data_IF_408813881041
#
_entry.id   IF_408813881041
#
_cell.length_a   1.000
_cell.length_b   1.000
_cell.length_c   1.000
_cell.angle_alpha   90.00
_cell.angle_beta   90.00
_cell.angle_gamma   90.00
#
_symmetry.space_group_name_H-M   'P 1'
#
loop_
_entity.id
_entity.type
_entity.pdbx_description
1 polymer ?
2 non-polymer ?
3 non-polymer ?
4 non-polymer ?
5 non-polymer ?
6 non-polymer ?
7 water ?
#
# COMPACT_ATOMS: atom_id res chain seq x y z
N UNK A 24 -20.96 -0.80 17.46
CA UNK A 24 -20.36 0.55 17.30
C UNK A 24 -20.24 0.90 15.83
N UNK A 25 -19.33 1.85 15.55
CA UNK A 25 -19.12 2.35 14.20
C UNK A 25 -18.64 1.21 13.30
N UNK A 26 -18.82 1.33 12.00
CA UNK A 26 -18.29 0.28 11.10
C UNK A 26 -16.83 0.53 10.75
N UNK A 27 -16.04 -0.53 10.77
CA UNK A 27 -14.59 -0.38 10.45
C UNK A 27 -14.49 -0.10 8.96
N UNK A 28 -13.76 0.98 8.59
CA UNK A 28 -13.49 1.25 7.17
C UNK A 28 -12.44 0.25 6.65
N UNK A 29 -12.75 -0.28 5.47
CA UNK A 29 -11.91 -1.35 4.91
C UNK A 29 -11.34 -0.88 3.57
N UNK A 30 -10.03 -1.15 3.36
CA UNK A 30 -9.43 -0.90 2.04
C UNK A 30 -9.46 -2.20 1.28
N UNK A 31 -10.18 -2.22 0.17
CA UNK A 31 -10.18 -3.40 -0.72
C UNK A 31 -9.14 -3.11 -1.78
N UNK A 32 -8.05 -3.88 -1.76
CA UNK A 32 -6.82 -3.43 -2.52
C UNK A 32 -6.61 -4.35 -3.69
N UNK A 33 -6.68 -3.82 -4.88
CA UNK A 33 -6.39 -4.68 -6.07
C UNK A 33 -4.88 -5.04 -6.08
N UNK A 34 -4.55 -6.30 -6.25
CA UNK A 34 -3.19 -6.71 -6.27
C UNK A 34 -2.50 -6.58 -7.62
N UNK A 35 -1.21 -6.24 -7.58
CA UNK A 35 -0.35 -6.32 -8.79
C UNK A 35 -0.93 -5.52 -9.92
N UNK A 36 -1.20 -4.24 -9.59
CA UNK A 36 -1.84 -3.36 -10.55
C UNK A 36 -0.68 -2.56 -11.20
N UNK A 37 -0.09 -3.13 -12.26
CA UNK A 37 1.17 -2.57 -12.77
C UNK A 37 1.05 -1.96 -14.19
N UNK A 38 -0.13 -2.08 -14.82
CA UNK A 38 -0.36 -1.44 -16.11
C UNK A 38 -1.39 -0.33 -15.89
N UNK A 39 -1.33 0.76 -16.64
CA UNK A 39 -2.20 1.87 -16.38
C UNK A 39 -3.68 1.46 -16.55
N UNK A 40 -3.95 0.66 -17.58
CA UNK A 40 -5.32 0.18 -17.85
C UNK A 40 -5.93 -0.65 -16.76
N UNK A 41 -5.09 -1.23 -15.90
CA UNK A 41 -5.58 -2.00 -14.78
C UNK A 41 -6.13 -1.16 -13.65
N UNK A 42 -5.71 0.10 -13.55
CA UNK A 42 -6.25 0.95 -12.49
C UNK A 42 -7.79 1.00 -12.63
N UNK A 43 -8.29 1.29 -13.82
CA UNK A 43 -9.76 1.27 -13.96
C UNK A 43 -10.35 -0.09 -13.80
N UNK A 44 -9.66 -1.14 -14.26
CA UNK A 44 -10.24 -2.47 -14.21
C UNK A 44 -10.52 -2.85 -12.75
N UNK A 45 -9.57 -2.56 -11.86
CA UNK A 45 -9.73 -2.95 -10.48
C UNK A 45 -10.69 -2.02 -9.75
N UNK A 46 -10.59 -0.73 -9.98
CA UNK A 46 -11.51 0.16 -9.29
C UNK A 46 -13.00 -0.11 -9.69
N UNK A 47 -13.23 -0.32 -10.97
CA UNK A 47 -14.58 -0.66 -11.46
C UNK A 47 -15.12 -1.98 -10.90
N UNK A 48 -14.24 -2.92 -10.43
CA UNK A 48 -14.67 -4.12 -9.73
C UNK A 48 -14.93 -3.91 -8.21
N UNK A 49 -14.68 -2.71 -7.68
CA UNK A 49 -14.95 -2.40 -6.29
C UNK A 49 -13.68 -2.05 -5.49
N UNK A 50 -12.50 -2.05 -6.09
CA UNK A 50 -11.31 -1.65 -5.28
C UNK A 50 -11.34 -0.20 -4.96
N UNK A 51 -10.97 0.17 -3.71
CA UNK A 51 -10.72 1.62 -3.40
C UNK A 51 -9.22 1.84 -3.19
N UNK A 52 -8.41 0.83 -3.50
CA UNK A 52 -6.96 1.03 -3.36
C UNK A 52 -6.25 -0.07 -4.21
N UNK A 53 -4.99 0.17 -4.52
CA UNK A 53 -4.28 -0.77 -5.37
C UNK A 53 -2.89 -0.96 -4.79
N UNK A 54 -2.29 -2.09 -5.13
CA UNK A 54 -0.88 -2.32 -4.85
C UNK A 54 -0.14 -2.44 -6.18
N UNK A 55 1.05 -1.82 -6.24
CA UNK A 55 1.79 -1.71 -7.51
C UNK A 55 3.26 -2.06 -7.23
N UNK A 56 3.90 -2.96 -8.04
CA UNK A 56 5.30 -3.32 -7.82
C UNK A 56 6.21 -2.35 -8.50
N UNK A 57 7.28 -1.93 -7.81
CA UNK A 57 8.21 -0.97 -8.38
C UNK A 57 9.59 -1.59 -8.48
N UNK A 58 10.10 -1.73 -9.69
CA UNK A 58 11.48 -2.26 -9.88
C UNK A 58 12.45 -1.10 -9.93
N UNK A 59 13.70 -1.33 -9.60
CA UNK A 59 14.71 -0.22 -9.56
C UNK A 59 15.79 -0.57 -10.57
N UNK A 60 16.42 0.45 -11.12
CA UNK A 60 17.60 0.21 -11.93
C UNK A 60 18.86 0.12 -11.08
N UNK A 61 19.98 -0.03 -11.75
CA UNK A 61 21.24 -0.20 -11.06
C UNK A 61 21.62 1.00 -10.19
N UNK A 62 21.03 2.14 -10.47
CA UNK A 62 21.33 3.36 -9.76
C UNK A 62 20.29 3.73 -8.67
N UNK A 63 19.37 2.83 -8.42
CA UNK A 63 18.35 3.03 -7.42
C UNK A 63 17.22 3.97 -7.86
N UNK A 64 17.17 4.20 -9.16
CA UNK A 64 16.06 4.91 -9.73
C UNK A 64 14.94 3.94 -10.03
N UNK A 65 13.68 4.33 -9.53
CA UNK A 65 12.58 3.45 -9.93
C UNK A 65 12.43 3.42 -11.42
N UNK A 66 12.28 2.23 -11.97
CA UNK A 66 12.40 2.07 -13.38
C UNK A 66 11.07 1.61 -14.02
N UNK A 67 10.53 0.50 -13.54
CA UNK A 67 9.25 -0.02 -14.10
C UNK A 67 8.30 -0.42 -13.01
N UNK A 68 7.03 -0.55 -13.37
CA UNK A 68 6.09 -1.15 -12.48
C UNK A 68 6.00 -2.49 -13.04
N UNK A 69 6.71 -3.42 -12.46
CA UNK A 69 6.90 -4.74 -13.08
C UNK A 69 7.13 -5.77 -11.99
N UNK A 70 6.46 -6.89 -12.06
CA UNK A 70 6.71 -7.94 -11.09
C UNK A 70 7.57 -9.03 -11.72
N UNK A 71 7.05 -9.63 -12.80
CA UNK A 71 7.71 -10.79 -13.41
C UNK A 71 7.35 -12.15 -12.84
N UNK A 72 7.82 -13.21 -13.52
CA UNK A 72 7.52 -14.61 -13.12
C UNK A 72 8.45 -15.03 -11.96
N UNK A 73 7.96 -15.79 -10.94
CA UNK A 73 6.60 -16.24 -10.75
C UNK A 73 5.72 -15.17 -10.07
N UNK A 74 4.41 -15.23 -10.28
CA UNK A 74 3.52 -14.34 -9.57
C UNK A 74 2.26 -15.14 -9.16
N UNK A 75 1.23 -14.44 -8.70
CA UNK A 75 0.02 -15.13 -8.23
C UNK A 75 -0.62 -15.98 -9.31
N UNK A 76 -1.12 -17.12 -8.85
CA UNK A 76 -1.93 -18.06 -9.65
C UNK A 76 -3.09 -17.35 -10.29
N UNK A 77 -3.26 -17.59 -11.59
CA UNK A 77 -4.30 -16.98 -12.38
C UNK A 77 -3.99 -15.61 -12.96
N UNK A 78 -2.76 -15.08 -12.75
CA UNK A 78 -2.44 -13.72 -13.23
C UNK A 78 -1.36 -13.72 -14.28
N UNK A 79 -1.45 -12.75 -15.16
CA UNK A 79 -0.32 -12.47 -16.05
C UNK A 79 0.70 -11.66 -15.25
N UNK A 80 1.95 -12.12 -15.20
CA UNK A 80 3.00 -11.54 -14.36
C UNK A 80 3.82 -10.44 -15.08
N UNK A 81 3.51 -10.15 -16.35
CA UNK A 81 4.49 -9.42 -17.15
C UNK A 81 4.04 -8.07 -17.62
N UNK A 82 2.89 -7.59 -17.14
CA UNK A 82 2.37 -6.31 -17.52
C UNK A 82 3.24 -5.31 -16.85
N UNK A 83 3.53 -4.21 -17.53
CA UNK A 83 4.38 -3.17 -16.86
C UNK A 83 4.36 -1.88 -17.56
N UNK A 84 4.78 -0.84 -16.85
CA UNK A 84 4.94 0.46 -17.43
C UNK A 84 6.26 1.06 -17.01
N UNK A 85 6.77 2.07 -17.74
CA UNK A 85 7.81 2.99 -17.13
C UNK A 85 7.18 3.55 -15.87
N UNK A 86 7.95 3.60 -14.75
CA UNK A 86 7.37 3.94 -13.50
C UNK A 86 6.73 5.35 -13.65
N UNK A 87 7.45 6.29 -14.27
CA UNK A 87 6.86 7.64 -14.29
C UNK A 87 5.58 7.68 -15.12
N UNK A 88 5.48 6.83 -16.14
CA UNK A 88 4.21 6.80 -16.88
C UNK A 88 3.10 6.27 -15.99
N UNK A 89 3.38 5.21 -15.22
CA UNK A 89 2.36 4.72 -14.31
C UNK A 89 1.94 5.83 -13.32
N UNK A 90 2.91 6.61 -12.85
CA UNK A 90 2.58 7.69 -11.91
C UNK A 90 1.65 8.72 -12.59
N UNK A 91 1.87 9.00 -13.88
CA UNK A 91 1.04 10.03 -14.53
C UNK A 91 -0.36 9.44 -14.68
N UNK A 92 -0.44 8.13 -14.94
CA UNK A 92 -1.73 7.47 -15.02
C UNK A 92 -2.48 7.46 -13.69
N UNK A 93 -1.74 7.20 -12.62
CA UNK A 93 -2.33 7.21 -11.30
C UNK A 93 -2.79 8.66 -10.94
N UNK A 94 -2.01 9.64 -11.39
CA UNK A 94 -2.32 11.04 -11.18
C UNK A 94 -3.65 11.37 -11.83
N UNK A 95 -3.82 10.95 -13.09
CA UNK A 95 -5.16 11.15 -13.74
C UNK A 95 -6.34 10.49 -12.97
N UNK A 96 -6.13 9.24 -12.51
CA UNK A 96 -7.16 8.52 -11.77
C UNK A 96 -7.47 9.18 -10.41
N UNK A 97 -6.60 10.05 -9.88
CA UNK A 97 -6.83 10.53 -8.51
C UNK A 97 -6.85 12.03 -8.40
N UNK A 98 -7.07 12.70 -9.54
CA UNK A 98 -7.08 14.20 -9.52
C UNK A 98 -8.50 14.61 -9.91
N UNK A 99 -9.21 15.25 -8.98
CA UNK A 99 -10.61 15.66 -9.24
C UNK A 99 -10.59 16.54 -10.49
N UNK A 100 -11.59 16.32 -11.38
CA UNK A 100 -11.68 17.12 -12.61
C UNK A 100 -11.12 16.40 -13.82
N UNK A 101 -10.26 15.42 -13.59
CA UNK A 101 -9.73 14.69 -14.72
C UNK A 101 -10.79 13.78 -15.28
N UNK A 102 -10.77 13.59 -16.60
CA UNK A 102 -11.78 12.72 -17.24
C UNK A 102 -11.79 11.33 -16.64
N UNK A 103 -10.75 10.89 -16.19
CA UNK A 103 -10.53 9.56 -15.66
C UNK A 103 -10.63 9.53 -14.10
N UNK A 104 -10.86 10.57 -13.45
CA UNK A 104 -10.87 10.59 -11.97
C UNK A 104 -11.77 9.52 -11.37
N UNK A 105 -11.24 8.75 -10.40
CA UNK A 105 -12.02 7.76 -9.68
C UNK A 105 -12.05 8.26 -8.23
N UNK A 106 -13.15 8.83 -7.80
CA UNK A 106 -13.31 9.29 -6.45
C UNK A 106 -13.08 8.19 -5.42
N UNK A 107 -13.30 6.95 -5.80
CA UNK A 107 -13.24 5.83 -4.87
C UNK A 107 -11.79 5.42 -4.56
N UNK A 108 -10.84 5.81 -5.42
CA UNK A 108 -9.46 5.26 -5.32
C UNK A 108 -8.70 6.16 -4.36
N UNK A 109 -8.45 5.67 -3.13
CA UNK A 109 -7.93 6.60 -2.09
C UNK A 109 -6.55 6.17 -1.57
N UNK A 110 -5.99 5.01 -1.97
CA UNK A 110 -4.71 4.64 -1.38
C UNK A 110 -3.95 3.73 -2.35
N UNK A 111 -2.65 3.96 -2.46
CA UNK A 111 -1.79 3.09 -3.28
C UNK A 111 -0.69 2.61 -2.41
N UNK A 112 -0.46 1.31 -2.46
CA UNK A 112 0.73 0.72 -1.81
C UNK A 112 1.74 0.45 -2.94
N UNK A 113 2.95 1.02 -2.82
CA UNK A 113 4.07 0.69 -3.74
C UNK A 113 4.93 -0.37 -3.10
N UNK A 114 4.93 -1.53 -3.70
CA UNK A 114 5.75 -2.67 -3.24
C UNK A 114 7.10 -2.54 -3.84
N UNK A 115 8.01 -1.98 -3.02
CA UNK A 115 9.29 -1.48 -3.56
C UNK A 115 10.26 -2.65 -3.64
N UNK A 116 10.66 -2.99 -4.86
CA UNK A 116 11.42 -4.28 -5.03
C UNK A 116 12.90 -3.94 -4.86
N UNK A 117 13.25 -3.62 -3.61
CA UNK A 117 14.62 -3.13 -3.30
C UNK A 117 15.61 -4.27 -3.19
N UNK A 118 15.12 -5.46 -3.43
CA UNK A 118 16.00 -6.65 -3.42
C UNK A 118 17.10 -6.68 -4.48
N UNK A 119 16.93 -5.91 -5.54
CA UNK A 119 17.91 -5.77 -6.60
C UNK A 119 18.98 -4.73 -6.26
N UNK A 120 18.83 -4.01 -5.14
CA UNK A 120 19.79 -3.02 -4.72
C UNK A 120 20.72 -3.49 -3.66
N UNK A 121 21.88 -2.88 -3.60
CA UNK A 121 22.72 -3.04 -2.38
C UNK A 121 22.14 -2.29 -1.21
N UNK A 122 22.35 -2.81 0.01
CA UNK A 122 21.77 -2.21 1.19
C UNK A 122 22.11 -0.73 1.27
N UNK A 123 23.31 -0.35 0.86
CA UNK A 123 23.70 1.03 0.97
C UNK A 123 23.17 1.95 -0.11
N UNK A 124 22.25 1.43 -0.97
CA UNK A 124 21.56 2.29 -1.91
C UNK A 124 20.11 2.57 -1.46
N UNK A 125 19.72 2.08 -0.29
CA UNK A 125 18.31 2.23 0.20
C UNK A 125 17.96 3.69 0.33
N UNK A 126 18.84 4.49 0.93
CA UNK A 126 18.57 5.92 1.07
C UNK A 126 18.46 6.60 -0.29
N UNK A 127 19.41 6.34 -1.21
CA UNK A 127 19.32 6.86 -2.58
C UNK A 127 17.99 6.48 -3.23
N UNK A 128 17.59 5.19 -3.04
CA UNK A 128 16.27 4.77 -3.66
C UNK A 128 15.12 5.67 -3.15
N UNK A 129 15.14 5.95 -1.84
CA UNK A 129 14.05 6.81 -1.28
C UNK A 129 14.07 8.20 -1.89
N UNK A 130 15.27 8.79 -2.11
CA UNK A 130 15.32 10.15 -2.70
C UNK A 130 14.79 10.11 -4.15
N UNK A 131 15.18 9.03 -4.88
CA UNK A 131 14.76 9.01 -6.30
C UNK A 131 13.26 8.73 -6.36
N UNK A 132 12.71 7.96 -5.47
CA UNK A 132 11.28 7.77 -5.40
C UNK A 132 10.54 9.08 -5.13
N UNK A 133 11.02 9.81 -4.12
CA UNK A 133 10.42 11.12 -3.85
C UNK A 133 10.49 12.07 -5.03
N UNK A 134 11.63 12.09 -5.71
CA UNK A 134 11.84 12.95 -6.86
C UNK A 134 10.82 12.65 -7.94
N UNK A 135 10.61 11.37 -8.24
CA UNK A 135 9.61 11.01 -9.25
C UNK A 135 8.16 11.20 -8.81
N UNK A 136 7.85 10.91 -7.54
CA UNK A 136 6.47 11.10 -7.09
C UNK A 136 6.17 12.60 -7.11
N UNK A 137 7.09 13.40 -6.62
CA UNK A 137 6.83 14.88 -6.65
C UNK A 137 6.55 15.38 -8.06
N UNK A 138 7.39 14.94 -9.00
CA UNK A 138 7.34 15.44 -10.37
C UNK A 138 6.07 14.96 -11.08
N UNK A 139 5.82 13.66 -11.01
CA UNK A 139 4.81 13.08 -11.87
C UNK A 139 3.48 12.67 -11.26
N UNK A 140 3.52 12.69 -9.85
CA UNK A 140 2.27 12.26 -9.27
C UNK A 140 1.61 13.41 -8.50
N UNK A 141 2.52 14.13 -7.77
CA UNK A 141 2.01 15.31 -7.07
C UNK A 141 2.15 16.62 -7.85
N UNK A 142 2.71 16.51 -9.04
CA UNK A 142 2.84 17.65 -9.99
C UNK A 142 3.47 18.86 -9.36
N UNK A 143 4.55 18.66 -8.58
CA UNK A 143 5.17 19.81 -7.90
C UNK A 143 4.17 20.59 -7.09
N UNK A 144 3.21 19.90 -6.45
CA UNK A 144 2.11 20.59 -5.72
C UNK A 144 1.03 21.33 -6.50
N UNK A 145 1.03 21.25 -7.84
CA UNK A 145 0.04 21.91 -8.70
C UNK A 145 -1.07 20.90 -9.05
N UNK A 146 -2.13 20.83 -8.23
CA UNK A 146 -3.29 20.02 -8.58
C UNK A 146 -2.85 18.56 -8.75
N UNK A 147 -2.10 18.08 -7.75
CA UNK A 147 -1.54 16.72 -7.83
C UNK A 147 -2.58 15.64 -7.52
N UNK A 148 -2.20 14.35 -7.73
CA UNK A 148 -3.07 13.31 -7.31
C UNK A 148 -3.30 13.24 -5.80
N UNK A 149 -4.52 12.84 -5.41
CA UNK A 149 -4.89 12.99 -4.01
C UNK A 149 -4.82 11.73 -3.17
N UNK A 150 -4.49 10.58 -3.77
CA UNK A 150 -4.46 9.37 -2.97
C UNK A 150 -3.34 9.38 -1.89
N UNK A 151 -3.61 8.67 -0.79
CA UNK A 151 -2.56 8.41 0.18
C UNK A 151 -1.64 7.33 -0.36
N UNK A 152 -0.37 7.35 0.04
CA UNK A 152 0.62 6.40 -0.50
C UNK A 152 1.30 5.67 0.64
N UNK A 153 1.42 4.38 0.50
CA UNK A 153 2.18 3.58 1.48
C UNK A 153 3.45 3.08 0.74
N UNK A 154 4.60 3.34 1.37
CA UNK A 154 5.88 2.86 0.80
C UNK A 154 6.17 1.56 1.53
N UNK A 155 6.00 0.44 0.82
CA UNK A 155 6.20 -0.87 1.45
C UNK A 155 7.57 -1.43 1.08
N UNK A 156 8.40 -1.65 2.12
CA UNK A 156 9.79 -2.02 1.94
C UNK A 156 9.90 -3.49 2.36
N UNK A 157 10.53 -4.32 1.55
CA UNK A 157 10.54 -5.72 1.89
C UNK A 157 11.60 -6.17 2.91
N UNK A 158 12.58 -5.32 3.21
CA UNK A 158 13.72 -5.73 4.03
C UNK A 158 13.91 -4.69 5.11
N UNK A 159 13.89 -5.13 6.38
CA UNK A 159 14.01 -4.17 7.46
C UNK A 159 15.28 -3.38 7.37
N UNK A 160 16.33 -3.99 6.86
CA UNK A 160 17.61 -3.24 6.75
C UNK A 160 17.58 -2.11 5.76
N UNK A 161 16.48 -1.98 4.99
CA UNK A 161 16.36 -0.91 4.03
C UNK A 161 15.62 0.24 4.59
N UNK A 162 15.43 0.27 5.91
CA UNK A 162 14.79 1.43 6.53
C UNK A 162 15.34 2.85 6.16
N UNK A 163 16.66 2.99 5.82
CA UNK A 163 17.12 4.32 5.43
C UNK A 163 16.41 4.92 4.20
N UNK A 164 15.73 4.06 3.42
CA UNK A 164 14.90 4.54 2.32
C UNK A 164 13.93 5.61 2.80
N UNK A 165 13.38 5.48 4.00
CA UNK A 165 12.36 6.41 4.47
C UNK A 165 12.93 7.81 4.68
N UNK A 166 14.10 7.83 5.32
CA UNK A 166 14.86 9.10 5.55
C UNK A 166 15.19 9.82 4.24
N UNK A 167 15.64 9.01 3.29
CA UNK A 167 16.03 9.49 1.95
C UNK A 167 14.82 10.16 1.32
N UNK A 168 13.64 9.47 1.40
CA UNK A 168 12.44 10.01 0.75
C UNK A 168 12.01 11.33 1.43
N UNK A 169 12.00 11.37 2.75
CA UNK A 169 11.60 12.57 3.45
C UNK A 169 12.58 13.69 3.17
N UNK A 170 13.85 13.39 3.24
CA UNK A 170 14.87 14.42 3.03
C UNK A 170 14.77 15.00 1.64
N UNK A 171 14.46 14.18 0.62
CA UNK A 171 14.27 14.73 -0.73
C UNK A 171 13.05 15.64 -0.88
N UNK A 172 11.90 15.22 -0.30
CA UNK A 172 10.73 16.12 -0.42
C UNK A 172 11.06 17.43 0.25
N UNK A 173 11.78 17.35 1.37
CA UNK A 173 12.15 18.59 2.10
C UNK A 173 13.07 19.50 1.26
N UNK A 174 14.15 18.93 0.73
CA UNK A 174 15.04 19.67 -0.23
C UNK A 174 14.27 20.30 -1.37
N UNK A 175 13.28 19.56 -1.90
CA UNK A 175 12.51 20.09 -3.01
C UNK A 175 11.40 21.07 -2.62
N UNK A 176 11.27 21.31 -1.33
CA UNK A 176 10.37 22.38 -0.86
C UNK A 176 8.95 21.89 -0.65
N UNK A 177 8.75 20.59 -0.51
CA UNK A 177 7.41 20.11 -0.26
C UNK A 177 7.29 19.11 0.87
N UNK A 178 7.85 19.42 1.99
CA UNK A 178 7.80 18.52 3.12
C UNK A 178 6.38 18.14 3.55
N UNK A 179 5.38 18.97 3.28
CA UNK A 179 4.03 18.68 3.69
C UNK A 179 3.43 17.45 3.01
N UNK A 180 4.00 17.03 1.87
CA UNK A 180 3.40 15.88 1.21
C UNK A 180 3.68 14.63 2.03
N UNK A 181 4.54 14.70 3.05
CA UNK A 181 4.74 13.55 3.93
C UNK A 181 3.45 13.23 4.68
N UNK A 182 2.54 14.19 4.78
CA UNK A 182 1.22 13.94 5.41
C UNK A 182 0.44 12.89 4.63
N UNK A 183 0.76 12.71 3.33
CA UNK A 183 0.03 11.78 2.49
C UNK A 183 0.75 10.45 2.43
N UNK A 184 1.84 10.29 3.16
CA UNK A 184 2.65 9.07 2.99
C UNK A 184 2.69 8.23 4.25
N UNK A 185 2.72 6.89 4.07
CA UNK A 185 2.89 6.08 5.21
C UNK A 185 3.77 4.89 4.77
N UNK A 186 3.83 3.94 5.71
CA UNK A 186 4.91 2.97 5.68
C UNK A 186 4.46 1.57 5.96
N UNK A 187 5.19 0.63 5.38
CA UNK A 187 4.98 -0.78 5.64
C UNK A 187 6.28 -1.55 5.45
N UNK A 188 6.42 -2.65 6.22
CA UNK A 188 7.52 -3.58 6.00
C UNK A 188 6.91 -4.96 5.71
N UNK A 189 7.17 -5.46 4.51
CA UNK A 189 6.32 -6.52 3.89
C UNK A 189 6.90 -7.92 4.03
N UNK A 190 8.04 -8.01 4.69
CA UNK A 190 8.73 -9.29 4.69
C UNK A 190 8.30 -10.36 5.70
N UNK A 191 7.18 -10.14 6.37
CA UNK A 191 6.58 -11.05 7.38
C UNK A 191 7.55 -11.23 8.54
N UNK A 192 8.32 -10.22 8.87
CA UNK A 192 9.19 -10.23 10.05
C UNK A 192 8.46 -10.28 11.37
N UNK A 193 9.13 -10.78 12.39
CA UNK A 193 8.53 -10.76 13.68
C UNK A 193 8.14 -9.32 14.06
N UNK A 194 6.96 -9.15 14.61
CA UNK A 194 6.41 -7.83 14.92
C UNK A 194 7.33 -6.98 15.78
N UNK A 195 7.99 -7.58 16.77
CA UNK A 195 8.93 -6.76 17.57
C UNK A 195 10.16 -6.29 16.79
N UNK A 196 10.62 -7.10 15.86
CA UNK A 196 11.68 -6.71 14.96
C UNK A 196 11.24 -5.57 14.04
N UNK A 197 10.01 -5.62 13.55
CA UNK A 197 9.48 -4.53 12.78
C UNK A 197 9.47 -3.24 13.61
N UNK A 198 9.05 -3.33 14.89
CA UNK A 198 8.96 -2.12 15.69
C UNK A 198 10.35 -1.53 15.91
N UNK A 199 11.32 -2.42 16.10
CA UNK A 199 12.68 -1.96 16.26
C UNK A 199 13.19 -1.24 15.01
N UNK A 200 12.81 -1.72 13.82
CA UNK A 200 13.15 -1.00 12.59
C UNK A 200 12.56 0.38 12.56
N UNK A 201 11.29 0.54 12.91
CA UNK A 201 10.68 1.86 12.93
C UNK A 201 11.34 2.78 13.98
N UNK A 202 11.80 2.19 15.10
CA UNK A 202 12.43 2.97 16.18
C UNK A 202 13.75 3.49 15.62
N UNK A 203 14.51 2.62 14.96
CA UNK A 203 15.75 3.04 14.25
C UNK A 203 15.50 4.14 13.25
N UNK A 204 14.38 4.07 12.51
CA UNK A 204 14.06 5.06 11.49
C UNK A 204 13.47 6.36 12.05
N UNK A 205 13.18 6.38 13.36
CA UNK A 205 12.50 7.49 14.02
C UNK A 205 11.07 7.65 13.57
N UNK A 206 10.39 6.56 13.18
CA UNK A 206 9.01 6.72 12.70
C UNK A 206 8.06 6.29 13.81
N UNK A 207 7.03 7.09 14.07
CA UNK A 207 6.09 6.63 15.12
C UNK A 207 4.63 6.54 14.69
N UNK A 208 4.33 6.98 13.47
CA UNK A 208 2.94 6.91 13.00
C UNK A 208 2.88 6.64 11.48
N UNK A 209 1.66 6.54 10.97
CA UNK A 209 1.34 6.27 9.53
C UNK A 209 1.89 4.90 9.19
N UNK A 210 1.70 3.94 10.10
CA UNK A 210 2.30 2.55 9.94
C UNK A 210 1.17 1.57 9.54
N UNK A 211 1.31 0.96 8.34
CA UNK A 211 0.47 -0.18 8.00
C UNK A 211 1.33 -1.41 8.18
N UNK A 212 0.73 -2.56 8.46
CA UNK A 212 1.45 -3.82 8.56
C UNK A 212 0.76 -4.83 7.68
N UNK A 213 1.49 -5.20 6.65
CA UNK A 213 1.08 -6.33 5.79
C UNK A 213 1.37 -7.66 6.45
N UNK A 214 0.52 -8.62 6.12
CA UNK A 214 0.88 -10.01 6.40
C UNK A 214 0.31 -10.77 5.25
N UNK A 215 1.07 -11.73 4.78
CA UNK A 215 0.48 -12.48 3.66
C UNK A 215 1.45 -13.38 2.94
N UNK A 216 0.91 -13.97 1.86
CA UNK A 216 1.70 -14.81 0.95
C UNK A 216 0.94 -14.88 -0.34
N UNK A 217 1.62 -15.25 -1.42
CA UNK A 217 0.95 -15.47 -2.72
C UNK A 217 -0.34 -16.30 -2.61
N UNK A 218 -1.32 -16.01 -3.46
CA UNK A 218 -2.56 -16.75 -3.42
C UNK A 218 -2.32 -18.24 -3.73
N UNK A 219 -1.13 -18.54 -4.22
CA UNK A 219 -0.77 -19.96 -4.57
C UNK A 219 -0.51 -20.87 -3.36
N UNK A 220 -0.30 -20.29 -2.17
CA UNK A 220 0.15 -21.04 -1.01
C UNK A 220 -0.76 -20.76 0.19
N UNK A 221 -0.89 -21.71 1.13
CA UNK A 221 -1.79 -21.54 2.28
C UNK A 221 -1.17 -20.64 3.37
N UNK A 222 -2.04 -20.03 4.14
CA UNK A 222 -1.53 -19.24 5.29
C UNK A 222 -2.58 -19.09 6.32
N UNK A 223 -2.15 -19.09 7.58
CA UNK A 223 -3.06 -19.00 8.69
C UNK A 223 -3.13 -17.55 9.15
N UNK A 224 -3.65 -17.34 10.36
CA UNK A 224 -3.86 -15.99 10.86
C UNK A 224 -2.99 -15.63 12.07
N UNK A 225 -2.01 -16.46 12.48
CA UNK A 225 -1.31 -16.17 13.71
C UNK A 225 -0.57 -14.85 13.70
N UNK A 226 0.10 -14.53 12.59
CA UNK A 226 0.85 -13.24 12.54
C UNK A 226 -0.11 -12.11 12.35
N UNK A 227 -1.18 -12.28 11.54
CA UNK A 227 -2.26 -11.27 11.47
C UNK A 227 -2.78 -11.02 12.88
N UNK A 228 -2.94 -12.05 13.68
CA UNK A 228 -3.49 -11.83 15.00
C UNK A 228 -2.55 -11.04 15.92
N UNK A 229 -1.27 -11.30 15.79
CA UNK A 229 -0.19 -10.61 16.51
C UNK A 229 -0.18 -9.15 16.07
N UNK A 230 -0.34 -8.91 14.77
CA UNK A 230 -0.33 -7.53 14.27
C UNK A 230 -1.55 -6.80 14.77
N UNK A 231 -2.70 -7.45 14.69
CA UNK A 231 -3.94 -6.81 15.21
C UNK A 231 -3.84 -6.53 16.72
N UNK A 232 -3.23 -7.47 17.46
CA UNK A 232 -3.06 -7.29 18.90
C UNK A 232 -2.19 -6.11 19.20
N UNK A 233 -1.14 -5.92 18.43
CA UNK A 233 -0.32 -4.73 18.56
C UNK A 233 -1.08 -3.45 18.21
N UNK A 234 -1.72 -3.44 17.04
CA UNK A 234 -2.54 -2.27 16.63
C UNK A 234 -3.51 -1.81 17.77
N UNK A 235 -4.17 -2.78 18.39
CA UNK A 235 -5.28 -2.50 19.30
C UNK A 235 -4.86 -2.31 20.75
N UNK A 236 -3.57 -2.37 20.99
CA UNK A 236 -3.00 -2.20 22.28
C UNK A 236 -2.76 -0.70 22.56
N UNK A 237 -2.63 -0.37 23.83
CA UNK A 237 -2.41 1.02 24.14
C UNK A 237 -1.00 1.43 23.76
N UNK A 238 -0.10 0.49 23.75
CA UNK A 238 1.29 0.79 23.53
C UNK A 238 1.82 0.35 22.15
N UNK A 239 0.94 -0.03 21.26
CA UNK A 239 1.34 -0.53 19.98
C UNK A 239 1.70 0.52 18.98
N UNK A 240 2.31 0.12 17.89
CA UNK A 240 2.78 1.08 16.93
C UNK A 240 2.11 0.96 15.56
N UNK A 241 1.36 -0.14 15.34
CA UNK A 241 0.71 -0.33 14.03
C UNK A 241 -0.61 0.44 13.98
N UNK A 242 -0.88 1.17 12.89
CA UNK A 242 -2.17 1.79 12.70
C UNK A 242 -3.24 1.00 11.95
N UNK A 243 -2.83 0.29 10.89
CA UNK A 243 -3.77 -0.55 10.09
C UNK A 243 -3.03 -1.84 9.76
N UNK A 244 -3.82 -2.86 9.55
CA UNK A 244 -3.26 -4.20 9.23
C UNK A 244 -3.94 -4.66 7.96
N UNK A 245 -3.17 -5.18 7.04
CA UNK A 245 -3.76 -5.68 5.83
C UNK A 245 -3.24 -7.03 5.45
N UNK A 246 -4.12 -7.85 4.87
CA UNK A 246 -3.80 -9.27 4.63
C UNK A 246 -3.81 -9.55 3.16
N UNK A 247 -2.85 -10.34 2.63
CA UNK A 247 -2.79 -10.50 1.14
C UNK A 247 -2.32 -11.95 0.86
N UNK A 248 -2.63 -12.50 -0.33
CA UNK A 248 -3.55 -11.96 -1.30
C UNK A 248 -4.73 -12.90 -1.20
N UNK A 249 -5.92 -12.36 -1.09
CA UNK A 249 -7.13 -13.21 -0.70
C UNK A 249 -8.11 -13.20 -1.84
N UNK A 250 -8.44 -14.38 -2.40
CA UNK A 250 -9.33 -14.48 -3.57
C UNK A 250 -10.63 -15.29 -3.27
N UNK A 251 -10.78 -15.72 -2.01
CA UNK A 251 -11.94 -16.58 -1.63
C UNK A 251 -12.79 -15.90 -0.59
N UNK A 252 -14.08 -16.15 -0.71
CA UNK A 252 -15.02 -15.59 0.29
C UNK A 252 -14.76 -16.11 1.72
N UNK A 253 -14.45 -17.39 1.89
CA UNK A 253 -14.33 -17.85 3.24
C UNK A 253 -13.11 -17.23 3.93
N UNK A 254 -11.99 -17.07 3.19
CA UNK A 254 -10.78 -16.40 3.70
C UNK A 254 -11.02 -14.94 4.06
N UNK A 255 -11.81 -14.30 3.24
CA UNK A 255 -12.20 -12.92 3.44
C UNK A 255 -12.98 -12.80 4.75
N UNK A 256 -14.01 -13.67 4.94
CA UNK A 256 -14.69 -13.69 6.20
C UNK A 256 -13.74 -13.89 7.40
N UNK A 257 -12.79 -14.82 7.30
CA UNK A 257 -11.88 -15.07 8.38
C UNK A 257 -11.02 -13.83 8.74
N UNK A 258 -10.54 -13.17 7.70
CA UNK A 258 -9.74 -11.98 7.88
C UNK A 258 -10.55 -10.86 8.48
N UNK A 259 -11.78 -10.63 7.98
CA UNK A 259 -12.66 -9.58 8.57
C UNK A 259 -12.91 -9.98 10.01
N UNK A 260 -13.21 -11.26 10.25
CA UNK A 260 -13.44 -11.70 11.69
C UNK A 260 -12.24 -11.43 12.59
N UNK A 261 -11.01 -11.59 12.06
CA UNK A 261 -9.77 -11.24 12.73
C UNK A 261 -9.54 -9.77 12.90
N UNK A 262 -10.34 -8.96 12.22
CA UNK A 262 -10.34 -7.49 12.48
C UNK A 262 -9.30 -6.74 11.63
N UNK A 263 -8.96 -7.29 10.45
CA UNK A 263 -8.00 -6.56 9.58
C UNK A 263 -8.70 -5.28 9.08
N UNK A 264 -7.88 -4.34 8.63
CA UNK A 264 -8.40 -3.11 7.96
C UNK A 264 -8.37 -3.18 6.45
N UNK A 265 -7.59 -4.10 5.88
CA UNK A 265 -7.35 -4.08 4.43
C UNK A 265 -7.25 -5.52 3.99
N UNK A 266 -7.74 -5.78 2.78
CA UNK A 266 -7.57 -7.11 2.17
C UNK A 266 -7.15 -6.85 0.72
N UNK A 267 -5.97 -7.38 0.37
CA UNK A 267 -5.46 -7.35 -0.99
C UNK A 267 -5.98 -8.59 -1.70
N UNK A 268 -6.32 -8.38 -2.96
CA UNK A 268 -7.04 -9.44 -3.73
C UNK A 268 -6.81 -9.31 -5.21
N UNK A 269 -6.91 -10.42 -5.94
CA UNK A 269 -6.99 -10.34 -7.37
C UNK A 269 -8.42 -10.06 -7.87
N UNK A 270 -9.39 -10.27 -6.98
CA UNK A 270 -10.87 -10.08 -7.32
C UNK A 270 -11.63 -9.18 -6.37
N UNK A 271 -11.56 -7.84 -6.62
CA UNK A 271 -12.19 -6.92 -5.70
C UNK A 271 -13.73 -7.19 -5.53
N UNK A 272 -14.36 -7.72 -6.58
CA UNK A 272 -15.79 -8.00 -6.51
C UNK A 272 -16.15 -9.11 -5.52
N UNK A 273 -15.23 -10.07 -5.31
CA UNK A 273 -15.38 -11.11 -4.32
C UNK A 273 -15.36 -10.51 -2.93
N UNK A 274 -14.46 -9.54 -2.66
CA UNK A 274 -14.41 -8.98 -1.32
C UNK A 274 -15.64 -8.07 -1.08
N UNK A 275 -16.01 -7.31 -2.12
CA UNK A 275 -17.17 -6.45 -2.08
C UNK A 275 -18.39 -7.31 -1.78
N UNK A 276 -18.50 -8.47 -2.42
CA UNK A 276 -19.68 -9.34 -2.19
C UNK A 276 -19.81 -9.72 -0.73
N UNK A 277 -18.70 -10.04 -0.06
CA UNK A 277 -18.71 -10.44 1.34
C UNK A 277 -19.06 -9.23 2.19
N UNK A 278 -18.56 -8.07 1.78
CA UNK A 278 -18.79 -6.97 2.65
C UNK A 278 -20.26 -6.57 2.55
N UNK A 279 -20.92 -6.98 1.46
CA UNK A 279 -22.34 -6.65 1.30
C UNK A 279 -23.24 -7.72 1.88
N UNK A 280 -22.69 -8.83 2.38
CA UNK A 280 -23.53 -9.80 3.12
C UNK A 280 -24.10 -9.12 4.37
N UNK A 281 -25.35 -9.40 4.72
CA UNK A 281 -25.94 -8.56 5.76
C UNK A 281 -25.16 -8.56 7.10
N UNK A 282 -24.58 -9.68 7.53
CA UNK A 282 -23.81 -9.72 8.74
C UNK A 282 -22.54 -8.80 8.74
N UNK A 283 -21.87 -8.71 7.58
CA UNK A 283 -20.65 -7.93 7.48
C UNK A 283 -20.96 -6.44 7.25
N UNK A 284 -22.09 -6.17 6.62
CA UNK A 284 -22.48 -4.80 6.26
C UNK A 284 -22.75 -3.97 7.52
N UNK A 285 -23.20 -4.64 8.58
CA UNK A 285 -23.45 -4.00 9.87
C UNK A 285 -22.19 -3.61 10.56
N UNK A 286 -21.05 -4.17 10.13
CA UNK A 286 -19.82 -4.02 10.92
C UNK A 286 -18.63 -3.47 10.12
N UNK A 287 -18.74 -3.47 8.79
CA UNK A 287 -17.67 -2.90 7.97
C UNK A 287 -18.20 -2.00 6.87
N UNK A 288 -17.38 -1.11 6.31
CA UNK A 288 -17.84 -0.34 5.14
C UNK A 288 -16.59 -0.05 4.31
N UNK A 289 -16.82 0.31 3.06
CA UNK A 289 -15.67 0.63 2.17
C UNK A 289 -15.03 1.96 2.50
N UNK A 290 -13.70 2.01 2.74
CA UNK A 290 -13.10 3.31 3.10
C UNK A 290 -13.26 4.34 2.00
N UNK A 291 -13.50 5.60 2.39
CA UNK A 291 -13.54 6.72 1.47
C UNK A 291 -12.42 7.69 1.80
N UNK A 292 -12.35 8.81 1.06
CA UNK A 292 -11.34 9.84 1.33
C UNK A 292 -11.55 10.52 2.69
N UNK A 293 -12.70 10.28 3.32
CA UNK A 293 -13.02 10.81 4.65
C UNK A 293 -12.14 10.09 5.67
N UNK A 294 -11.75 8.85 5.34
CA UNK A 294 -11.14 8.04 6.35
C UNK A 294 -9.62 8.20 6.38
N UNK A 295 -9.04 8.71 7.46
CA UNK A 295 -7.59 8.88 7.43
C UNK A 295 -6.91 7.52 7.59
N UNK A 296 -6.06 7.15 6.60
CA UNK A 296 -5.50 5.81 6.70
C UNK A 296 -4.41 5.65 7.76
N UNK A 297 -4.01 6.73 8.45
CA UNK A 297 -2.95 6.65 9.45
C UNK A 297 -3.55 6.55 10.87
N UNK A 298 -4.88 6.52 10.95
CA UNK A 298 -5.55 6.60 12.28
C UNK A 298 -6.00 5.23 12.68
N UNK A 299 -5.62 4.75 13.84
CA UNK A 299 -6.18 3.47 14.25
C UNK A 299 -7.73 3.49 14.44
N UNK A 300 -8.47 2.53 13.90
CA UNK A 300 -9.94 2.50 14.08
C UNK A 300 -10.35 2.18 15.52
N UNK A 301 -11.41 2.80 15.85
CA UNK A 301 -12.04 2.51 17.19
C UNK A 301 -13.58 2.42 17.20
#
# INVERSE_FOLDING_TARGET
>A
MGSSHHHHHHSSGLVPRGSHMLEGNRRPIWIMGAMVNAIGQIDEFVNLGANSIETDVSFDDNANPEYTYHGIPCDCGRNCKKYENFNDFLKGLRSATTPGNSKYQEKLVLVVFDLKTGSLYDNQANDAGKKLAKNLLQHYWNNGNNGGRAYIVLSIPDLNHYPLIKGFKDQLTKDGHPELMDKVGHDFSGNDDIGDVGKAYKKAGITGHIWQSDGITNCLPRGLSRVNAAVANRDSANGFINKVYYWTVDKRSTTRDALDAGVDGIMTNYPDVITDVLNEAAYKKKFRVATYDDNPWVTFKK
#
